data_IF_457496715332
#
_entry.id   IF_457496715332
#
_cell.length_a   1.000
_cell.length_b   1.000
_cell.length_c   1.000
_cell.angle_alpha   90.00
_cell.angle_beta   90.00
_cell.angle_gamma   90.00
#
_symmetry.space_group_name_H-M   'P 1'
#
loop_
_entity.id
_entity.type
_entity.pdbx_description
1 polymer ?
#
# COMPACT_ATOMS: atom_id res chain seq x y z
N UNK A 1 -16.69 12.67 -0.22
CA UNK A 1 -15.61 11.75 -0.98
C UNK A 1 -16.37 10.50 -1.53
N UNK A 2 -16.60 9.98 -2.89
CA UNK A 2 -17.12 8.39 -3.10
C UNK A 2 -15.79 7.63 -3.01
N UNK A 3 -15.00 7.64 -3.30
CA UNK A 3 -13.95 6.70 -3.62
C UNK A 3 -12.32 6.39 -2.38
N UNK A 4 -12.85 7.10 -1.14
CA UNK A 4 -12.30 7.26 -0.49
C UNK A 4 -12.16 6.14 0.39
N UNK A 5 -10.98 5.72 1.25
CA UNK A 5 -11.13 4.26 2.13
C UNK A 5 -10.20 5.25 3.57
N UNK A 6 -10.59 5.47 4.91
CA UNK A 6 -9.84 5.53 6.15
C UNK A 6 -9.08 4.50 6.07
N UNK A 7 -7.67 4.40 6.68
CA UNK A 7 -6.82 3.31 6.37
C UNK A 7 -6.39 3.52 8.09
N UNK A 8 -6.51 4.73 8.48
CA UNK A 8 -6.53 4.72 10.45
C UNK A 8 -7.02 6.45 10.54
N UNK A 9 -7.06 7.11 11.51
CA UNK A 9 -7.01 8.40 11.66
C UNK A 9 -6.33 9.33 11.06
N UNK A 10 -4.67 8.93 10.87
CA UNK A 10 -4.27 9.88 10.16
C UNK A 10 -4.20 9.87 8.40
N UNK A 11 -4.20 8.46 8.14
CA UNK A 11 -4.43 8.34 6.47
C UNK A 11 -5.49 7.82 5.63
N UNK A 12 -5.56 8.36 4.71
CA UNK A 12 -6.90 8.26 4.05
C UNK A 12 -6.50 7.75 2.99
N UNK A 13 -6.75 6.63 2.14
CA UNK A 13 -6.40 6.41 0.47
C UNK A 13 -7.70 6.82 -0.48
N UNK A 14 -7.40 6.70 -1.55
CA UNK A 14 -8.31 6.60 -2.31
C UNK A 14 -7.58 7.17 -3.62
N UNK A 15 -8.78 7.35 -4.84
CA UNK A 15 -8.50 7.76 -6.16
C UNK A 15 -8.23 8.76 -6.18
N UNK A 16 -7.90 9.38 -7.76
CA UNK A 16 -7.73 10.45 -7.88
C UNK A 16 -8.87 12.04 -8.06
N UNK A 17 -8.34 13.14 -7.01
CA UNK A 17 -9.51 13.26 -6.25
C UNK A 17 -9.94 14.28 -7.67
N UNK A 18 -11.60 14.73 -7.01
CA UNK A 18 -11.99 16.05 -7.73
C UNK A 18 -11.59 17.37 -7.33
N UNK A 19 -11.95 18.12 -7.91
CA UNK A 19 -12.14 20.02 -7.50
C UNK A 19 -13.02 19.73 -6.05
N UNK A 20 -14.16 19.20 -6.40
CA UNK A 20 -14.78 19.09 -4.77
C UNK A 20 -14.25 18.64 -4.05
N UNK A 21 -13.94 17.11 -4.24
CA UNK A 21 -13.58 16.18 -3.26
C UNK A 21 -11.93 16.86 -2.31
N UNK A 22 -10.99 18.09 -3.48
CA UNK A 22 -10.29 18.55 -2.69
C UNK A 22 -10.96 19.74 -1.65
N UNK A 23 -11.77 20.36 -2.23
CA UNK A 23 -12.53 20.95 -1.17
C UNK A 23 -13.02 20.48 0.25
N UNK A 24 -13.40 19.46 0.11
CA UNK A 24 -14.22 18.61 1.34
C UNK A 24 -12.93 18.17 2.01
N UNK A 25 -11.73 17.91 1.58
CA UNK A 25 -10.74 17.42 2.54
C UNK A 25 -10.64 18.62 3.19
N UNK A 26 -10.79 19.49 2.49
CA UNK A 26 -10.39 21.15 3.18
C UNK A 26 -10.87 21.89 4.36
N UNK A 27 -11.81 21.37 4.10
CA UNK A 27 -13.35 21.02 4.94
C UNK A 27 -12.92 20.29 6.32
N UNK A 28 -12.58 18.83 6.17
CA UNK A 28 -12.47 17.86 7.02
C UNK A 28 -11.09 17.97 7.80
N UNK A 29 -10.53 19.46 7.68
CA UNK A 29 -8.88 19.44 8.39
C UNK A 29 -7.80 18.58 7.67
N UNK A 30 -7.94 17.91 6.54
CA UNK A 30 -6.58 17.20 6.03
C UNK A 30 -5.87 18.38 5.74
N UNK A 31 -4.16 18.28 5.81
CA UNK A 31 -3.44 18.92 5.47
C UNK A 31 -2.55 18.62 4.23
N UNK A 32 -2.54 17.40 4.18
CA UNK A 32 -1.54 16.73 3.21
C UNK A 32 -2.36 16.20 1.91
N UNK A 33 -1.69 16.12 0.86
CA UNK A 33 -2.14 15.05 -0.28
C UNK A 33 -1.13 14.98 -0.74
N UNK A 34 -0.93 13.29 -1.04
CA UNK A 34 0.34 12.93 -1.59
C UNK A 34 -0.47 12.03 -3.18
N UNK A 35 0.22 12.75 -4.48
CA UNK A 35 -0.05 11.77 -5.25
C UNK A 35 1.18 10.55 -5.53
N UNK A 36 0.84 9.45 -5.87
CA UNK A 36 1.59 8.38 -6.58
C UNK A 36 1.42 8.16 -7.87
N UNK A 37 0.86 9.05 -8.47
CA UNK A 37 0.68 8.22 -10.57
C UNK A 37 1.90 9.64 -10.78
N UNK A 38 2.71 8.03 -11.65
CA UNK A 38 3.87 8.24 -12.43
C UNK A 38 3.39 9.52 -13.50
N UNK A 39 4.54 10.42 -13.89
CA UNK A 39 4.36 11.70 -14.58
C UNK A 39 3.49 11.57 -15.92
N UNK A 40 3.45 9.87 -16.62
CA UNK A 40 2.70 9.57 -17.93
C UNK A 40 0.98 9.47 -17.08
N UNK A 41 0.74 9.63 -15.72
CA UNK A 41 -0.44 9.48 -15.54
C UNK A 41 -0.96 10.77 -15.28
N UNK A 42 -0.15 11.85 -15.31
CA UNK A 42 -1.02 13.04 -14.70
C UNK A 42 -1.84 13.78 -15.50
N UNK A 43 -2.53 13.35 -16.87
CA UNK A 43 -2.96 13.23 -17.39
C UNK A 43 -4.54 13.94 -16.67
N UNK A 44 -5.34 14.58 -17.17
CA UNK A 44 -6.81 14.85 -16.75
C UNK A 44 -6.99 15.75 -15.21
N UNK A 45 -6.21 16.67 -15.17
CA UNK A 45 -6.29 18.15 -14.78
C UNK A 45 -5.61 18.28 -13.44
N UNK A 46 -4.89 19.51 -12.75
CA UNK A 46 -4.15 20.64 -12.07
C UNK A 46 -4.70 19.93 -10.36
N UNK A 47 -4.04 18.86 -10.00
CA UNK A 47 -4.49 18.57 -8.52
C UNK A 47 -3.79 19.34 -7.70
N UNK A 48 -2.42 19.58 -8.28
CA UNK A 48 -1.30 20.35 -7.45
C UNK A 48 -1.75 21.69 -7.17
N UNK A 49 -2.44 21.97 -8.45
CA UNK A 49 -2.86 23.18 -8.52
C UNK A 49 -3.55 24.12 -7.67
N UNK A 50 -4.69 22.75 -7.67
CA UNK A 50 -6.07 22.95 -6.61
C UNK A 50 -5.66 22.75 -5.54
N UNK A 51 -5.11 22.07 -4.76
CA UNK A 51 -4.44 21.10 -3.70
C UNK A 51 -4.15 22.74 -3.40
N UNK A 52 -3.12 23.64 -3.72
CA UNK A 52 -2.54 24.40 -3.74
C UNK A 52 -3.32 25.67 -3.21
N UNK A 53 -4.55 26.01 -4.39
CA UNK A 53 -5.38 27.15 -3.66
C UNK A 53 -6.01 26.95 -2.54
N UNK A 54 -6.77 25.69 -2.36
CA UNK A 54 -7.21 24.97 -1.46
C UNK A 54 -6.19 25.31 0.11
N UNK A 55 -5.28 25.68 -0.06
CA UNK A 55 -4.65 25.60 1.03
C UNK A 55 -3.54 24.07 1.62
N UNK A 56 -3.73 23.31 0.95
CA UNK A 56 -3.38 22.03 1.25
C UNK A 56 -1.98 21.76 0.84
N UNK A 57 -1.28 21.37 1.35
CA UNK A 57 0.35 20.70 1.51
C UNK A 57 0.09 19.67 0.17
N UNK A 58 0.91 19.60 -1.27
CA UNK A 58 0.65 18.86 -2.26
C UNK A 58 2.11 18.72 -2.31
N UNK A 59 2.35 16.92 -2.40
CA UNK A 59 3.47 16.55 -2.53
C UNK A 59 3.05 15.36 -3.85
N UNK A 60 3.88 15.49 -4.41
CA UNK A 60 3.89 14.29 -5.72
C UNK A 60 5.23 13.48 -5.47
N UNK A 61 4.90 12.61 -5.74
CA UNK A 61 6.11 11.52 -5.69
C UNK A 61 5.98 9.91 -6.06
N UNK A 62 6.69 10.37 -7.65
CA UNK A 62 5.97 9.42 -9.06
C UNK A 62 6.04 8.23 -9.17
N UNK A 63 5.67 7.50 -8.73
CA UNK A 63 6.09 5.65 -9.10
C UNK A 63 5.32 4.72 -9.82
N UNK A 64 6.42 4.46 -10.56
CA UNK A 64 6.43 3.45 -11.71
C UNK A 64 5.72 2.50 -11.56
N UNK A 65 4.56 1.44 -11.70
CA UNK A 65 4.16 0.44 -11.21
C UNK A 65 5.27 -0.70 -11.48
N UNK A 66 5.50 -0.55 -12.69
CA UNK A 66 6.58 -1.87 -13.53
C UNK A 66 8.10 -2.02 -12.73
N UNK A 67 7.95 -0.82 -12.52
CA UNK A 67 9.64 -0.57 -11.73
C UNK A 67 9.55 0.46 -10.50
N UNK A 68 9.10 -0.37 -9.63
CA UNK A 68 8.87 0.31 -8.28
C UNK A 68 10.05 0.04 -7.66
N UNK A 69 11.32 1.11 -6.78
CA UNK A 69 12.29 0.78 -6.33
C UNK A 69 11.91 1.12 -4.86
N UNK A 70 13.44 0.69 -3.91
CA UNK A 70 12.92 1.05 -2.29
C UNK A 70 13.01 2.41 -2.13
N UNK A 71 13.74 2.98 -2.73
CA UNK A 71 13.68 4.95 -3.04
C UNK A 71 12.31 5.84 -3.07
N UNK A 72 11.64 5.03 -3.66
CA UNK A 72 10.03 5.16 -4.35
C UNK A 72 9.26 4.99 -2.52
N UNK A 73 9.65 3.88 -2.33
CA UNK A 73 9.30 3.49 -1.10
C UNK A 73 9.44 4.25 0.23
N UNK A 74 10.90 4.57 0.41
CA UNK A 74 11.62 5.46 1.41
C UNK A 74 10.98 6.95 0.76
N UNK A 75 10.91 7.18 -0.15
CA UNK A 75 10.11 8.74 -0.53
C UNK A 75 8.49 9.27 0.05
N UNK A 76 8.23 7.89 -0.12
CA UNK A 76 6.67 7.85 0.09
C UNK A 76 6.58 7.69 1.87
N UNK A 77 7.37 6.94 2.76
CA UNK A 77 6.84 7.25 4.30
C UNK A 77 7.85 8.20 5.07
N UNK A 78 8.45 8.69 4.29
CA UNK A 78 9.00 10.42 4.99
C UNK A 78 8.15 11.02 4.89
N UNK A 79 7.40 11.30 3.39
CA UNK A 79 5.95 12.02 3.43
C UNK A 79 5.05 11.77 4.25
N UNK A 80 4.42 10.57 4.44
CA UNK A 80 3.67 10.14 5.25
C UNK A 80 3.77 10.38 6.77
N UNK A 81 5.04 9.88 7.53
CA UNK A 81 5.46 10.34 8.35
C UNK A 81 6.12 11.25 8.58
N UNK A 82 6.34 12.31 7.91
CA UNK A 82 6.73 13.59 7.90
C UNK A 82 5.92 14.78 9.61
N UNK A 83 6.51 15.59 10.81
CA UNK A 83 5.97 16.17 11.56
C UNK A 83 5.05 16.47 10.64
N UNK A 84 3.57 17.14 11.20
CA UNK A 84 2.82 17.83 11.12
C UNK A 84 1.74 17.65 9.73
N UNK A 85 2.27 16.60 8.76
CA UNK A 85 1.66 15.85 7.83
C UNK A 85 0.33 15.53 7.52
N UNK A 86 -0.24 14.80 9.05
CA UNK A 86 -1.59 14.22 9.24
C UNK A 86 -2.75 15.00 9.43
N UNK A 87 -3.50 15.04 9.20
CA UNK A 87 -4.44 14.35 8.29
C UNK A 87 -4.14 14.16 6.86
N UNK A 88 -3.64 13.03 6.15
CA UNK A 88 -3.51 13.17 5.04
C UNK A 88 -4.02 11.96 3.96
N UNK A 89 -4.51 12.43 2.47
CA UNK A 89 -4.88 11.90 1.63
C UNK A 89 -3.72 11.05 0.77
N UNK A 90 -3.68 10.43 0.46
CA UNK A 90 -2.87 9.64 -0.67
C UNK A 90 -3.58 8.50 -1.72
N UNK A 91 -3.16 8.99 -2.76
CA UNK A 91 -4.24 8.51 -3.63
C UNK A 91 -2.58 8.02 -5.03
N UNK A 92 -3.20 7.29 -5.94
CA UNK A 92 -2.73 7.01 -7.31
C UNK A 92 -4.13 7.14 -8.26
N UNK A 93 -3.75 6.53 -9.14
CA UNK A 93 -4.64 5.98 -10.57
C UNK A 93 -5.90 5.65 -9.85
N UNK A 94 -5.67 3.94 -9.61
CA UNK A 94 -6.69 3.30 -9.02
C UNK A 94 -6.22 2.90 -7.37
N UNK A 95 -5.58 3.95 -7.05
CA UNK A 95 -5.70 3.52 -5.26
C UNK A 95 -4.96 2.51 -4.88
N UNK A 96 -3.85 1.51 -6.02
CA UNK A 96 -3.63 0.69 -5.20
C UNK A 96 -2.23 0.70 -4.44
N UNK A 97 -1.57 1.53 -5.62
CA UNK A 97 -0.15 1.95 -4.63
C UNK A 97 0.07 2.04 -3.23
N UNK A 98 -0.67 2.70 -2.95
CA UNK A 98 -0.64 3.49 -1.54
C UNK A 98 -1.05 2.87 -0.37
N UNK A 99 -2.36 1.70 -0.86
CA UNK A 99 -2.82 0.61 -0.19
C UNK A 99 -1.63 -0.08 0.08
N UNK A 100 -0.30 -0.60 -1.02
CA UNK A 100 -0.03 -1.88 -1.24
C UNK A 100 1.05 -1.14 -0.11
N UNK A 101 1.38 0.14 -0.07
CA UNK A 101 2.59 0.71 0.44
C UNK A 101 2.24 0.42 2.23
N UNK A 102 1.20 1.40 2.20
CA UNK A 102 0.51 1.36 4.13
C UNK A 102 0.34 -0.58 4.84
N UNK A 103 -0.13 -1.21 3.87
CA UNK A 103 -0.16 -2.30 4.35
C UNK A 103 0.84 -3.12 4.72
N UNK A 104 2.24 -2.50 3.46
CA UNK A 104 3.67 -3.25 3.82
C UNK A 104 4.12 -2.72 5.09
N UNK A 105 3.88 -1.67 5.56
CA UNK A 105 4.50 -0.84 6.73
C UNK A 105 3.75 -1.61 7.55
N UNK A 106 2.34 -1.81 7.71
CA UNK A 106 1.82 -2.43 9.17
C UNK A 106 2.35 -3.99 9.07
N UNK A 107 2.43 -5.08 7.91
CA UNK A 107 2.75 -6.17 8.34
C UNK A 107 4.01 -6.48 8.83
N UNK A 108 4.67 -5.49 8.15
CA UNK A 108 6.20 -5.41 9.38
C UNK A 108 6.88 -4.54 10.24
N UNK A 109 6.14 -3.91 10.17
CA UNK A 109 6.11 -3.36 11.77
C UNK A 109 5.03 -4.30 12.74
N UNK A 110 3.95 -5.08 12.53
CA UNK A 110 3.66 -6.01 13.45
C UNK A 110 4.42 -7.36 12.95
N UNK A 111 5.50 -7.67 12.52
CA UNK A 111 6.38 -8.90 12.41
C UNK A 111 4.89 -9.91 12.15
N UNK A 112 3.86 -9.24 10.94
CA UNK A 112 3.23 -10.44 10.13
C UNK A 112 3.53 -10.66 8.80
N UNK A 113 2.72 -12.06 8.58
CA UNK A 113 3.08 -12.57 7.54
C UNK A 113 2.77 -11.57 6.33
N UNK A 114 3.04 -11.77 5.02
CA UNK A 114 3.10 -11.46 3.74
C UNK A 114 1.42 -11.47 3.17
N UNK A 115 1.06 -12.63 3.76
CA UNK A 115 -0.21 -13.43 3.68
C UNK A 115 -1.33 -12.35 4.10
N UNK A 116 -1.09 -11.60 5.40
CA UNK A 116 -1.87 -10.79 5.66
C UNK A 116 -2.27 -9.35 4.87
N UNK A 117 -1.39 -9.10 3.98
CA UNK A 117 -1.27 -7.68 3.25
C UNK A 117 -2.49 -8.47 1.76
N UNK A 118 -2.45 -9.49 1.32
CA UNK A 118 -3.68 -9.77 0.68
C UNK A 118 -4.70 -10.37 1.03
N UNK A 119 -4.85 -10.73 2.06
CA UNK A 119 -6.16 -10.40 2.84
C UNK A 119 -6.79 -9.13 3.39
N UNK A 120 -5.81 -8.01 3.73
CA UNK A 120 -6.34 -6.69 4.10
C UNK A 120 -6.60 -6.19 3.19
N UNK A 121 -5.60 -5.98 1.94
CA UNK A 121 -6.08 -5.47 0.62
C UNK A 121 -7.33 -6.09 -0.17
N UNK A 122 -7.61 -7.21 -0.24
CA UNK A 122 -8.97 -7.94 -0.36
C UNK A 122 -10.24 -7.00 0.04
N UNK A 123 -10.46 -7.54 1.72
CA UNK A 123 -10.89 -6.66 2.65
C UNK A 123 -11.67 -5.32 2.45
N UNK A 124 -10.17 -4.65 2.02
CA UNK A 124 -10.37 -3.23 1.40
C UNK A 124 -11.26 -2.87 -0.16
N UNK A 125 -11.49 -4.01 -0.63
CA UNK A 125 -11.99 -4.28 -2.07
C UNK A 125 -10.77 -4.27 -3.13
N UNK A 126 -9.42 -4.40 -2.77
CA UNK A 126 -8.08 -4.39 -3.64
C UNK A 126 -7.91 -5.83 -4.18
N UNK A 127 -8.04 -6.13 -5.12
CA UNK A 127 -7.42 -7.47 -5.31
C UNK A 127 -5.80 -7.27 -6.01
N UNK A 128 -4.87 -8.39 -5.29
CA UNK A 128 -3.67 -8.02 -5.75
C UNK A 128 -3.24 -8.94 -6.26
N UNK A 129 -4.14 -10.42 -6.81
CA UNK A 129 -3.98 -11.57 -7.37
C UNK A 129 -3.56 -11.41 -8.68
N UNK A 130 -4.18 -10.48 -9.27
CA UNK A 130 -4.11 -10.30 -10.76
C UNK A 130 -3.04 -9.38 -11.01
N UNK A 131 -2.11 -8.98 -10.32
CA UNK A 131 -1.06 -7.50 -9.84
C UNK A 131 0.11 -8.50 -9.88
N UNK A 132 0.71 -8.88 -10.74
CA UNK A 132 1.95 -9.62 -10.70
C UNK A 132 3.57 -8.87 -10.54
N UNK A 133 3.38 -7.33 -11.13
CA UNK A 133 4.29 -6.90 -10.90
C UNK A 133 4.64 -5.91 -9.54
N UNK A 134 2.91 -5.80 -9.08
CA UNK A 134 2.88 -5.31 -7.52
C UNK A 134 3.03 -6.85 -6.49
N UNK A 135 2.87 -7.47 -6.57
CA UNK A 135 3.24 -8.92 -5.99
C UNK A 135 5.40 -9.33 -6.26
N UNK A 136 5.07 -9.21 -7.11
CA UNK A 136 6.67 -9.10 -7.46
C UNK A 136 7.70 -8.64 -6.13
N UNK A 137 7.33 -6.80 -6.92
CA UNK A 137 7.58 -6.17 -5.66
C UNK A 137 7.79 -6.15 -4.13
N UNK A 138 6.29 -6.61 -4.04
CA UNK A 138 6.06 -7.18 -2.24
C UNK A 138 6.42 -8.32 -1.85
N UNK A 139 7.03 -9.04 -3.02
CA UNK A 139 7.36 -10.66 -1.98
C UNK A 139 9.37 -10.23 -1.97
N UNK A 140 9.44 -9.34 -3.27
CA UNK A 140 10.91 -9.57 -2.68
C UNK A 140 11.31 -8.28 -1.49
N UNK A 141 10.47 -7.18 -1.57
CA UNK A 141 11.29 -6.13 -0.84
C UNK A 141 10.68 -6.63 0.72
N UNK A 142 9.43 -7.67 0.98
CA UNK A 142 9.74 -7.97 2.26
C UNK A 142 10.22 -9.12 2.49
N UNK A 143 10.76 -9.84 1.93
CA UNK A 143 12.08 -10.65 2.00
C UNK A 143 13.21 -10.30 2.37
N UNK A 144 13.78 -9.37 1.72
CA UNK A 144 15.25 -8.58 1.50
C UNK A 144 15.41 -8.05 2.86
N UNK A 145 14.83 -8.02 4.06
CA UNK A 145 14.95 -7.80 4.73
C UNK A 145 15.48 -5.99 4.90
N UNK A 146 15.55 -5.29 3.74
CA UNK A 146 16.17 -3.69 3.97
C UNK A 146 14.96 -3.31 3.90
N UNK A 147 14.02 -3.59 4.23
CA UNK A 147 12.37 -2.69 4.16
C UNK A 147 12.81 -2.51 6.74
N UNK A 148 12.74 -3.44 6.73
CA UNK A 148 12.83 -3.59 8.46
C UNK A 148 13.29 -2.66 9.03
N UNK A 149 14.99 -2.56 8.53
CA UNK A 149 15.49 -1.41 9.27
C UNK A 149 14.93 -0.23 8.72
N UNK A 150 14.36 0.39 7.72
CA UNK A 150 13.24 1.32 7.46
C UNK A 150 12.23 1.54 8.79
N UNK A 151 11.46 0.54 8.44
CA UNK A 151 10.25 0.68 9.33
C UNK A 151 10.92 0.76 10.94
N UNK A 152 11.87 0.34 11.24
CA UNK A 152 12.50 0.77 12.71
C UNK A 152 12.62 2.21 12.88
N UNK A 153 13.77 2.36 11.78
CA UNK A 153 14.15 4.12 11.57
C UNK A 153 12.55 5.28 11.78
N UNK A 154 11.63 4.57 11.29
CA UNK A 154 10.34 5.22 11.25
C UNK A 154 9.81 5.43 12.63
N UNK A 155 9.81 4.11 13.44
CA UNK A 155 8.96 3.66 14.68
C UNK A 155 9.79 4.45 15.85
N UNK A 156 11.47 4.71 15.64
CA UNK A 156 12.42 5.30 16.58
C UNK A 156 11.94 7.06 16.34
N UNK A 157 11.88 7.37 15.28
CA UNK A 157 12.22 8.73 14.89
C UNK A 157 10.47 9.44 15.15
N UNK A 158 9.22 8.24 14.87
CA UNK A 158 8.08 8.87 15.15
C UNK A 158 7.43 8.00 16.45
N UNK A 159 8.19 7.83 17.92
CA UNK A 159 7.70 7.15 18.48
C UNK A 159 6.10 7.53 19.06
N UNK A 160 5.70 8.98 19.19
CA UNK A 160 4.80 9.69 19.46
C UNK A 160 3.47 8.75 18.35
N UNK A 161 3.85 8.34 17.53
CA UNK A 161 2.45 7.65 16.75
C UNK A 161 2.59 5.88 16.58
N UNK A 162 3.11 5.26 17.47
CA UNK A 162 3.20 4.11 17.62
C UNK A 162 3.32 3.56 19.06
N UNK A 163 3.69 4.49 20.34
CA UNK A 163 3.54 4.41 21.71
C UNK A 163 2.47 4.23 22.08
N UNK A 164 1.21 4.55 21.40
CA UNK A 164 0.19 4.03 22.03
C UNK A 164 -0.54 3.11 20.98
N UNK A 165 0.42 2.40 19.93
CA UNK A 165 0.35 1.03 19.14
C UNK A 165 0.97 -0.07 19.82
N UNK A 166 1.30 -0.06 21.22
CA UNK A 166 1.61 -1.17 22.28
C UNK A 166 0.48 -1.91 22.33
N UNK A 167 0.69 -3.26 21.80
CA UNK A 167 -0.64 -4.25 21.57
C UNK A 167 -1.32 -4.18 22.66
N UNK A 168 -2.73 -3.49 22.42
CA UNK A 168 -3.77 -3.87 23.73
C UNK A 168 -3.78 -5.49 24.01
N UNK A 169 -3.57 -5.68 25.20
CA UNK A 169 -3.52 -6.86 25.82
C UNK A 169 -4.80 -8.07 25.37
N UNK A 170 -6.00 -6.50 24.98
CA UNK A 170 -7.05 -7.04 24.14
C UNK A 170 -7.02 -6.97 22.97
N UNK A 171 -6.26 -7.06 22.24
CA UNK A 171 -6.47 -7.21 20.79
C UNK A 171 -5.83 -8.40 20.01
N UNK A 172 -5.75 -8.97 21.31
CA UNK A 172 -5.72 -10.77 20.13
C UNK A 172 -7.07 -10.83 19.33
N UNK A 173 -7.02 -9.88 18.26
CA UNK A 173 -8.02 -10.53 16.93
C UNK A 173 -7.21 -11.52 16.89
N UNK A 174 -8.49 -12.73 16.87
CA UNK A 174 -8.20 -13.96 17.04
C UNK A 174 -7.74 -14.70 15.97
N UNK A 175 -6.28 -14.73 16.45
CA UNK A 175 -5.61 -15.67 15.57
C UNK A 175 -6.08 -17.28 14.85
N UNK A 176 -7.52 -16.82 13.96
CA UNK A 176 -7.94 -17.97 13.37
C UNK A 176 -6.53 -18.19 12.80
N UNK A 177 -6.06 -18.80 12.72
CA UNK A 177 -4.77 -20.08 12.59
C UNK A 177 -6.33 -20.97 11.29
N UNK A 178 -6.68 -19.83 10.49
CA UNK A 178 -6.77 -20.36 9.01
C UNK A 178 -5.31 -20.51 8.28
N UNK A 179 -4.80 -21.77 8.77
CA UNK A 179 -3.86 -22.15 7.89
C UNK A 179 -3.52 -21.33 6.29
N UNK A 180 -2.25 -20.90 6.17
CA UNK A 180 -2.69 -20.13 4.97
C UNK A 180 -3.24 -21.23 4.05
N UNK A 181 -3.79 -21.16 3.39
CA UNK A 181 -5.27 -22.03 2.26
C UNK A 181 -4.26 -22.25 1.56
N UNK A 182 -4.07 -23.16 1.01
CA UNK A 182 -3.62 -23.78 0.08
C UNK A 182 -3.13 -23.24 -1.43
N UNK A 183 -3.99 -22.52 -1.42
CA UNK A 183 -3.98 -21.60 -2.90
C UNK A 183 -3.37 -20.48 -2.50
N UNK A 184 -3.29 -19.66 -1.42
CA UNK A 184 -2.15 -18.50 -1.49
C UNK A 184 -0.58 -19.15 -0.94
N UNK A 185 -0.75 -19.98 -0.24
CA UNK A 185 0.87 -21.02 -0.08
C UNK A 185 1.38 -20.85 -1.54
N UNK A 186 0.54 -21.10 -2.44
CA UNK A 186 1.07 -22.03 -4.01
C UNK A 186 1.20 -20.50 -4.58
N UNK A 187 0.01 -19.55 -4.60
CA UNK A 187 0.23 -17.73 -5.11
C UNK A 187 1.60 -17.74 -4.98
N UNK A 188 2.06 -17.59 -3.68
CA UNK A 188 3.58 -17.17 -2.85
C UNK A 188 4.58 -18.11 -3.99
N UNK A 189 4.57 -19.22 -3.59
CA UNK A 189 5.00 -19.82 -4.42
C UNK A 189 5.51 -19.62 -5.79
N UNK A 190 4.44 -19.50 -6.31
CA UNK A 190 4.62 -19.18 -8.31
C UNK A 190 5.10 -17.68 -8.30
N UNK A 191 4.46 -16.50 -7.78
CA UNK A 191 5.11 -15.41 -7.28
C UNK A 191 6.62 -15.55 -6.93
N UNK A 192 7.60 -15.96 -6.22
CA UNK A 192 9.16 -16.42 -6.10
C UNK A 192 9.27 -17.07 -7.20
N UNK A 193 9.38 -18.17 -7.89
CA UNK A 193 9.54 -18.94 -9.01
C UNK A 193 9.76 -17.83 -10.28
N UNK A 194 8.65 -16.89 -10.23
CA UNK A 194 8.92 -16.19 -11.45
C UNK A 194 9.27 -15.09 -11.24
N UNK A 195 9.22 -14.03 -9.74
CA UNK A 195 10.87 -13.38 -9.66
C UNK A 195 11.95 -13.66 -9.51
N UNK A 196 12.41 -14.94 -9.63
CA UNK A 196 13.64 -15.76 -9.88
C UNK A 196 14.09 -15.73 -11.47
N UNK A 197 13.43 -16.59 -11.82
CA UNK A 197 13.31 -16.61 -13.58
C UNK A 197 12.48 -16.21 -14.37
N UNK A 198 11.92 -14.96 -13.91
CA UNK A 198 11.24 -13.94 -15.54
C UNK A 198 10.28 -14.80 -16.44
N UNK A 199 10.13 -16.49 -15.90
CA UNK A 199 9.38 -17.02 -17.23
C UNK A 199 7.83 -16.87 -17.32
N UNK A 200 7.48 -16.03 -18.02
CA UNK A 200 6.05 -15.73 -18.64
C UNK A 200 5.17 -17.38 -18.68
N UNK A 201 5.76 -17.54 -19.09
CA UNK A 201 5.37 -19.66 -19.82
C UNK A 201 4.96 -20.17 -18.13
N UNK A 202 5.93 -20.44 -17.68
CA UNK A 202 6.16 -21.05 -16.77
C UNK A 202 4.69 -20.43 -15.64
N UNK A 203 4.51 -18.97 -15.71
CA UNK A 203 3.98 -18.20 -14.87
C UNK A 203 2.45 -18.82 -15.14
N UNK A 204 2.61 -18.71 -16.42
CA UNK A 204 0.89 -18.89 -16.88
C UNK A 204 -0.28 -20.37 -16.73
N UNK A 205 1.02 -21.57 -16.73
CA UNK A 205 1.03 -22.50 -16.64
C UNK A 205 0.57 -23.07 -15.20
N UNK A 206 1.28 -22.53 -13.77
CA UNK A 206 1.25 -22.42 -12.97
C UNK A 206 -0.15 -21.99 -11.85
N UNK A 207 -0.50 -20.82 -12.56
CA UNK A 207 -1.62 -20.20 -12.20
C UNK A 207 -2.81 -20.43 -12.93
N UNK A 208 -2.38 -21.56 -14.05
CA UNK A 208 -4.02 -22.39 -14.87
C UNK A 208 -4.38 -23.60 -13.96
N UNK A 209 -3.16 -24.16 -13.60
CA UNK A 209 -3.25 -25.40 -12.25
C UNK A 209 -3.98 -24.85 -10.97
N UNK A 210 -3.28 -23.61 -10.70
CA UNK A 210 -4.36 -23.27 -9.42
C UNK A 210 -5.74 -22.66 -9.84
N UNK A 211 -6.35 -22.32 -10.30
CA UNK A 211 -7.45 -22.02 -10.63
C UNK A 211 -7.98 -23.12 -11.12
N UNK A 212 -7.54 -24.18 -11.48
CA UNK A 212 -8.36 -25.46 -12.01
C UNK A 212 -8.23 -26.11 -10.39
N UNK A 213 -7.44 -26.04 -9.54
CA UNK A 213 -7.69 -26.69 -7.98
C UNK A 213 -8.85 -25.84 -7.24
N UNK A 214 -8.65 -24.45 -7.37
CA UNK A 214 -10.28 -23.96 -7.04
C UNK A 214 -11.54 -23.83 -7.49
N UNK A 215 -11.52 -24.39 -8.87
CA UNK A 215 -13.17 -24.70 -9.33
C UNK A 215 -13.73 -26.12 -8.74
N UNK A 216 -13.02 -26.58 -7.78
CA UNK A 216 -13.49 -27.68 -7.90
C UNK A 216 -13.77 -27.99 -5.95
#
# INVERSE_FOLDING_TARGET
MQNAKKFNDRITLGLVPSAEDIKQLKELGYKTIIDLRDNQELFGGLVAKRAKEAGLTYIHIPVQRDAIQLEDVKAFYRAVYARGSAPLYVFSRLGRKPLVFVLLFDAVAQSKSLVRIYRQANRLGFHLECDFPMQTFLYNLYNSGEFREMVDEIRRSRSDLFESLAPSPHQVEEEYDFGVDAVTEKLLQITSTYSQTKDNAMLQKALADLLATVKR
#
